data_IF_548060936192
#
_entry.id   IF_548060936192
#
_cell.length_a   1.000
_cell.length_b   1.000
_cell.length_c   1.000
_cell.angle_alpha   90.00
_cell.angle_beta   90.00
_cell.angle_gamma   90.00
#
_symmetry.space_group_name_H-M   'P 1'
#
loop_
_entity.id
_entity.type
_entity.pdbx_description
1 polymer ?
#
# COMPACT_ATOMS: atom_id res chain seq x y z
N UNK A 1 -13.29 -2.26 -12.03
CA UNK A 1 -14.39 -2.86 -11.51
C UNK A 1 -13.94 -3.56 -10.16
N UNK A 2 -13.22 -3.56 -9.95
CA UNK A 2 -12.77 -4.45 -8.40
C UNK A 2 -13.28 -3.47 -7.44
N UNK A 3 -12.63 -2.09 -7.25
CA UNK A 3 -12.98 -1.20 -6.64
C UNK A 3 -14.37 -0.12 -5.99
N UNK A 4 -15.19 -0.80 -7.56
CA UNK A 4 -16.89 -0.61 -7.45
C UNK A 4 -17.64 -1.52 -6.64
N UNK A 5 -17.01 -2.67 -7.16
CA UNK A 5 -17.63 -3.82 -6.44
C UNK A 5 -17.35 -3.62 -5.48
N UNK A 6 -16.11 -3.73 -4.69
CA UNK A 6 -15.70 -3.69 -3.07
C UNK A 6 -16.54 -2.40 -2.49
N UNK A 7 -16.49 -1.33 -3.27
CA UNK A 7 -17.47 -0.36 -2.02
C UNK A 7 -18.69 -0.66 -1.89
N UNK A 8 -19.17 -0.63 -3.15
CA UNK A 8 -21.06 -1.32 -3.28
C UNK A 8 -21.10 -2.70 -2.53
N UNK A 9 -20.50 -3.55 -1.85
CA UNK A 9 -20.74 -4.37 -1.28
C UNK A 9 -20.25 -3.83 0.53
N UNK A 10 -19.16 -3.57 0.57
CA UNK A 10 -18.49 -3.28 1.88
C UNK A 10 -19.49 -1.97 2.56
N UNK A 11 -20.40 -1.13 1.52
CA UNK A 11 -21.40 -0.25 2.05
C UNK A 11 -22.72 -0.88 2.16
N UNK A 12 -22.88 -1.93 1.41
CA UNK A 12 -24.43 -2.31 1.26
C UNK A 12 -24.39 -3.21 2.51
N UNK A 13 -23.38 -4.33 2.65
CA UNK A 13 -23.72 -4.93 3.37
C UNK A 13 -22.83 -4.58 5.23
N UNK A 14 -22.00 -3.76 5.25
CA UNK A 14 -21.51 -2.87 6.41
C UNK A 14 -21.33 -1.65 6.74
N UNK A 15 -22.79 -0.81 6.33
CA UNK A 15 -22.99 0.07 6.32
C UNK A 15 -23.59 1.17 8.00
N UNK A 16 -23.16 0.27 8.61
CA UNK A 16 -23.29 0.64 10.17
C UNK A 16 -21.91 0.70 11.08
N UNK A 17 -20.86 -0.25 10.16
CA UNK A 17 -19.76 -0.58 10.69
C UNK A 17 -18.60 0.54 10.06
N UNK A 18 -18.91 0.87 8.67
CA UNK A 18 -18.12 1.84 8.17
C UNK A 18 -18.23 3.00 7.71
N UNK A 19 -17.57 4.39 8.12
CA UNK A 19 -17.82 5.39 7.86
C UNK A 19 -17.29 6.04 6.07
N UNK A 20 -16.13 5.51 6.33
CA UNK A 20 -15.93 5.86 5.17
C UNK A 20 -14.60 5.22 4.18
N UNK A 21 -14.74 4.97 2.89
CA UNK A 21 -13.48 4.20 2.55
C UNK A 21 -12.47 5.04 1.36
N UNK A 22 -11.33 5.46 1.53
CA UNK A 22 -10.61 5.71 0.59
C UNK A 22 -9.56 5.12 -0.28
N UNK A 23 -9.83 4.54 -1.54
CA UNK A 23 -9.15 4.05 -2.64
C UNK A 23 -7.82 4.60 -3.16
N UNK A 24 -7.04 4.64 -2.60
CA UNK A 24 -6.04 5.08 -2.97
C UNK A 24 -4.50 4.79 -3.75
N UNK A 25 -3.58 5.16 -4.47
CA UNK A 25 -2.66 4.78 -5.44
C UNK A 25 -3.30 4.45 -6.97
N UNK A 26 -2.53 4.03 -7.83
CA UNK A 26 -2.24 4.04 -8.99
C UNK A 26 -3.35 3.62 -9.95
N UNK A 27 -4.24 2.64 -9.40
CA UNK A 27 -5.46 2.32 -9.95
C UNK A 27 -6.70 2.98 -9.81
N UNK A 28 -6.68 4.14 -9.41
CA UNK A 28 -7.73 5.58 -9.52
C UNK A 28 -7.58 6.16 -10.53
N UNK A 29 -6.61 6.03 -11.28
CA UNK A 29 -6.46 6.62 -12.34
C UNK A 29 -6.20 5.90 -14.07
N UNK A 30 -5.44 4.74 -13.91
CA UNK A 30 -5.16 4.01 -15.06
C UNK A 30 -5.10 2.42 -14.62
N UNK A 31 -5.39 1.56 -16.48
CA UNK A 31 -5.19 -0.10 -15.89
C UNK A 31 -4.58 -0.30 -14.79
N UNK A 32 -4.38 -1.29 -13.99
CA UNK A 32 -3.77 -1.89 -13.14
C UNK A 32 -2.62 -2.79 -13.65
N UNK A 33 -0.68 -1.91 -13.05
CA UNK A 33 0.22 -2.57 -13.64
C UNK A 33 0.48 -3.63 -12.47
N UNK A 34 0.52 -4.91 -12.87
CA UNK A 34 0.90 -5.93 -11.98
C UNK A 34 2.56 -5.80 -11.49
N UNK A 35 2.42 -5.63 -10.12
CA UNK A 35 3.96 -5.31 -8.88
C UNK A 35 4.41 -3.85 -9.37
N UNK A 36 3.21 -2.95 -9.98
CA UNK A 36 4.21 -1.57 -9.65
C UNK A 36 2.41 -0.51 -9.40
N UNK A 37 1.69 -1.33 -9.70
CA UNK A 37 0.16 -0.58 -8.96
C UNK A 37 0.30 -0.56 -7.51
N UNK A 38 0.36 0.20 -6.86
CA UNK A 38 -0.17 0.11 -5.43
C UNK A 38 -1.41 0.33 -5.16
N UNK A 39 -2.54 -0.13 -4.64
CA UNK A 39 -4.04 -0.12 -4.16
C UNK A 39 -3.92 -0.05 -2.55
N UNK A 40 -3.83 1.02 -1.87
CA UNK A 40 -4.54 0.94 -0.05
C UNK A 40 -5.33 1.41 -0.13
N UNK A 41 -6.41 0.63 0.39
CA UNK A 41 -7.59 0.48 0.59
C UNK A 41 -8.20 1.09 2.43
N UNK A 42 -8.56 2.57 2.58
CA UNK A 42 -8.26 3.24 4.03
C UNK A 42 -9.94 2.56 4.33
N UNK A 43 -10.02 2.09 5.23
CA UNK A 43 -11.51 1.94 5.18
C UNK A 43 -11.85 2.41 7.28
N UNK A 44 -11.93 3.59 7.02
CA UNK A 44 -12.87 4.39 8.50
C UNK A 44 -13.88 3.85 8.84
N UNK A 45 -13.27 3.08 10.27
CA UNK A 45 -14.75 2.45 10.96
C UNK A 45 -15.24 2.91 12.00
N UNK A 46 -16.86 3.37 12.12
CA UNK A 46 -17.46 3.34 13.39
C UNK A 46 -17.20 2.51 14.46
N UNK A 47 -17.12 0.90 14.43
CA UNK A 47 -17.24 0.42 15.01
C UNK A 47 -15.89 -1.23 14.17
N UNK A 48 -15.51 -1.71 15.12
CA UNK A 48 -14.87 -2.96 14.93
C UNK A 48 -15.64 -4.32 14.43
N UNK A 49 -15.43 -4.91 14.17
CA UNK A 49 -15.92 -6.41 14.21
C UNK A 49 -16.66 -7.43 12.65
N UNK A 50 -16.22 -6.40 11.90
CA UNK A 50 -16.31 -6.90 10.37
C UNK A 50 -15.20 -7.10 9.48
N UNK A 51 -13.44 -6.43 9.99
CA UNK A 51 -12.46 -6.62 9.14
C UNK A 51 -12.17 -8.02 8.61
N UNK A 52 -12.46 -9.16 9.50
CA UNK A 52 -12.53 -10.14 8.72
C UNK A 52 -13.01 -10.42 7.60
N UNK A 53 -14.57 -10.13 7.48
CA UNK A 53 -15.69 -10.39 6.43
C UNK A 53 -15.02 -9.45 5.38
N UNK A 54 -14.65 -8.28 5.26
CA UNK A 54 -14.16 -7.28 4.39
C UNK A 54 -12.62 -7.68 3.72
N UNK A 55 -12.08 -8.38 4.88
CA UNK A 55 -10.68 -9.02 4.29
C UNK A 55 -11.22 -10.32 3.15
N UNK A 56 -12.00 -11.30 3.55
CA UNK A 56 -12.85 -12.45 3.08
C UNK A 56 -13.23 -12.23 1.14
N UNK A 57 -13.87 -10.78 1.59
CA UNK A 57 -14.23 -10.21 -0.13
C UNK A 57 -13.90 -9.66 -0.81
N UNK A 58 -12.63 -8.77 -0.20
CA UNK A 58 -11.52 -8.42 -0.57
C UNK A 58 -10.68 -9.61 -1.62
N UNK A 59 -9.91 -10.47 -1.10
CA UNK A 59 -9.43 -11.78 -1.04
C UNK A 59 -10.53 -12.76 -2.04
N UNK A 60 -11.89 -11.98 -2.39
CA UNK A 60 -12.63 -12.72 -3.18
C UNK A 60 -12.38 -12.17 -4.73
N UNK A 61 -12.39 -10.91 -4.58
CA UNK A 61 -12.44 -10.41 -5.70
C UNK A 61 -10.87 -10.27 -6.27
N UNK A 62 -10.11 -9.57 -5.77
CA UNK A 62 -8.48 -10.55 -6.20
C UNK A 62 -8.75 -11.55 -7.18
N UNK A 63 -8.90 -12.85 -6.56
CA UNK A 63 -9.69 -13.94 -7.63
C UNK A 63 -10.30 -13.81 -8.60
N UNK A 64 -11.42 -13.15 -8.50
CA UNK A 64 -12.29 -13.28 -9.51
C UNK A 64 -11.88 -11.86 -10.72
N UNK A 65 -10.95 -10.93 -10.36
CA UNK A 65 -11.05 -9.73 -11.21
C UNK A 65 -9.30 -10.50 -11.61
N UNK A 66 -8.64 -11.16 -11.09
CA UNK A 66 -7.29 -11.38 -11.54
C UNK A 66 -6.45 -10.77 -11.09
N UNK A 67 -6.40 -9.62 -9.74
CA UNK A 67 -5.55 -8.38 -9.66
C UNK A 67 -4.48 -8.73 -9.09
N UNK A 68 -4.32 -9.97 -8.82
CA UNK A 68 -2.74 -10.42 -8.18
C UNK A 68 -2.38 -9.64 -6.81
N UNK A 69 -3.28 -9.39 -6.15
CA UNK A 69 -3.05 -8.35 -5.01
C UNK A 69 -2.26 -9.72 -3.56
N UNK A 70 -2.95 -10.93 -4.17
CA UNK A 70 -2.10 -11.56 -3.02
C UNK A 70 -0.84 -11.71 -3.09
N UNK A 71 0.18 -11.44 -4.26
CA UNK A 71 1.26 -11.74 -4.84
C UNK A 71 2.33 -10.47 -4.23
N UNK A 72 1.63 -9.76 -4.01
CA UNK A 72 2.23 -8.59 -3.30
C UNK A 72 3.00 -8.77 -1.99
N UNK A 73 4.49 -8.37 -1.87
CA UNK A 73 4.89 -8.22 -0.28
C UNK A 73 4.17 -8.03 0.35
N UNK A 74 4.36 -8.35 1.39
CA UNK A 74 3.79 -8.22 2.75
C UNK A 74 3.76 -6.91 3.28
N UNK A 75 4.84 -6.13 3.31
CA UNK A 75 5.13 -5.15 3.59
C UNK A 75 4.22 -3.41 2.72
N UNK A 76 3.64 -4.25 2.29
CA UNK A 76 2.54 -3.35 1.14
C UNK A 76 0.79 -3.60 1.83
N UNK A 77 0.37 -3.23 2.72
CA UNK A 77 -1.17 -3.26 3.49
C UNK A 77 -1.82 -3.39 2.04
N UNK A 78 -2.92 -4.40 2.25
CA UNK A 78 -4.19 -4.76 1.31
C UNK A 78 -5.59 -3.66 1.64
N UNK A 79 -5.37 -3.72 3.22
CA UNK A 79 -6.35 -2.83 3.83
C UNK A 79 -5.47 -2.15 5.02
N UNK A 80 -6.01 -1.00 5.12
CA UNK A 80 -5.84 -0.63 6.86
C UNK A 80 -7.54 0.11 7.19
N UNK A 81 -7.26 -0.41 8.09
CA UNK A 81 -8.79 -0.01 9.28
C UNK A 81 -8.46 1.26 10.24
N UNK A 82 -9.20 2.32 9.94
CA UNK A 82 -9.32 3.48 11.01
C UNK A 82 -10.13 3.01 12.01
N UNK A 83 -9.98 2.96 13.39
CA UNK A 83 -10.75 2.89 14.05
C UNK A 83 -10.85 3.76 15.47
N UNK A 84 -9.94 4.62 15.37
CA UNK A 84 -9.91 5.93 16.83
C UNK A 84 -8.80 6.43 15.94
N UNK A 85 -8.76 7.37 16.46
CA UNK A 85 -7.43 9.41 16.46
C UNK A 85 -6.39 8.84 15.98
N UNK A 86 -6.05 7.76 17.02
CA UNK A 86 -4.41 7.51 16.51
C UNK A 86 -3.90 6.68 15.33
N UNK A 87 -4.84 5.88 15.08
CA UNK A 87 -4.86 5.16 14.20
C UNK A 87 -5.47 6.12 12.71
N UNK A 88 -5.92 7.30 12.89
CA UNK A 88 -6.34 8.33 11.83
C UNK A 88 -4.93 9.03 11.63
N UNK A 89 -4.24 9.49 12.97
CA UNK A 89 -2.83 10.56 13.06
C UNK A 89 -1.60 9.68 12.51
N UNK A 90 -1.67 8.59 12.72
CA UNK A 90 -0.57 7.05 11.70
C UNK A 90 -0.92 7.07 10.49
N UNK A 91 -2.37 6.70 10.00
CA UNK A 91 -2.46 6.70 9.06
C UNK A 91 -2.32 7.70 7.70
N UNK A 92 -2.60 9.06 8.29
CA UNK A 92 -2.89 10.31 7.21
C UNK A 92 -1.50 10.50 7.41
N UNK A 93 -0.46 10.49 8.44
CA UNK A 93 1.03 11.20 8.68
C UNK A 93 1.48 10.49 7.96
N UNK A 94 1.84 9.12 7.59
CA UNK A 94 2.28 7.96 6.75
C UNK A 94 2.22 8.32 5.34
N UNK A 95 0.79 8.65 5.09
CA UNK A 95 0.50 8.46 3.86
C UNK A 95 0.36 10.07 2.95
N UNK A 96 0.63 10.93 3.55
CA UNK A 96 0.65 12.52 3.40
C UNK A 96 2.00 12.14 3.10
N UNK A 97 2.67 12.36 2.02
CA UNK A 97 4.21 12.71 1.29
C UNK A 97 5.06 13.39 2.07
N UNK A 98 6.11 13.04 1.96
CA UNK A 98 7.17 13.90 2.33
C UNK A 98 9.01 13.04 0.71
N UNK A 99 8.75 14.20 -0.01
CA UNK A 99 9.78 14.68 -1.07
C UNK A 99 11.17 13.52 -1.07
N UNK A 100 11.13 12.17 -1.03
CA UNK A 100 12.44 11.68 -1.64
C UNK A 100 11.87 10.29 -2.38
N UNK A 101 11.33 10.18 -3.69
CA UNK A 101 10.79 9.38 -4.31
C UNK A 101 12.15 8.42 -4.79
N UNK A 102 13.46 8.77 -4.80
CA UNK A 102 14.54 7.69 -5.45
C UNK A 102 14.75 6.54 -3.82
N UNK A 103 14.88 6.83 -2.83
CA UNK A 103 15.39 6.27 -1.58
C UNK A 103 14.09 5.33 -1.32
N UNK A 104 12.85 5.83 -1.54
CA UNK A 104 11.70 5.50 -1.34
C UNK A 104 11.65 3.74 -2.26
N UNK A 105 12.27 4.51 -3.60
CA UNK A 105 11.85 3.03 -4.97
C UNK A 105 13.02 2.08 -4.38
N UNK A 106 14.57 2.49 -3.95
CA UNK A 106 15.32 1.37 -3.45
C UNK A 106 15.11 0.80 -2.62
N UNK A 107 15.03 1.10 -1.40
CA UNK A 107 14.11 0.55 -0.25
C UNK A 107 12.74 -0.09 -0.92
N UNK A 108 12.20 -0.11 -1.35
CA UNK A 108 10.93 -0.54 -2.00
C UNK A 108 11.63 -2.06 -2.44
N UNK A 109 12.59 -1.80 -3.44
CA UNK A 109 13.45 -2.74 -3.81
C UNK A 109 13.90 -3.89 -3.29
N UNK A 110 14.54 -3.31 -2.22
CA UNK A 110 15.52 -4.38 -1.56
C UNK A 110 14.11 -5.08 -0.57
N UNK A 111 13.07 -4.51 -0.39
CA UNK A 111 12.49 -5.13 0.61
C UNK A 111 11.65 -6.49 -0.43
N UNK A 112 11.37 -5.86 -1.38
CA UNK A 112 10.79 -6.70 -2.82
C UNK A 112 11.36 -8.23 -2.59
N UNK A 113 12.28 -8.27 -2.79
CA UNK A 113 13.36 -9.46 -2.93
C UNK A 113 12.99 -10.49 -1.25
N UNK A 114 13.02 -9.90 -0.26
CA UNK A 114 13.00 -10.60 1.33
C UNK A 114 11.79 -10.74 1.72
N UNK A 115 10.57 -9.55 1.47
CA UNK A 115 9.50 -9.64 2.04
C UNK A 115 8.38 -11.42 0.95
N UNK A 116 8.11 -11.70 2.44
CA UNK A 116 7.27 -13.05 2.23
C UNK A 116 5.97 -12.18 1.40
N UNK A 117 5.36 -13.06 -0.07
CA UNK A 117 4.71 -12.51 -0.69
C UNK A 117 2.69 -12.66 0.41
N UNK A 118 2.12 -11.88 0.25
CA UNK A 118 0.91 -11.86 0.89
C UNK A 118 -0.10 -12.96 1.43
N UNK A 119 -0.10 -14.08 0.07
CA UNK A 119 -0.52 -15.23 -0.14
C UNK A 119 -0.68 -16.11 0.95
N UNK A 120 0.60 -16.02 1.47
CA UNK A 120 1.46 -17.34 2.32
C UNK A 120 0.88 -16.33 3.67
N UNK A 121 0.55 -15.14 3.75
CA UNK A 121 0.14 -14.62 5.25
C UNK A 121 -1.59 -14.62 4.83
N UNK A 122 -2.07 -14.74 3.71
CA UNK A 122 -3.51 -14.12 4.15
C UNK A 122 -4.19 -15.03 5.03
N UNK A 123 -4.48 -16.21 5.30
CA UNK A 123 -5.07 -17.24 6.51
C UNK A 123 -5.13 -16.36 7.82
N UNK A 124 -3.63 -15.76 8.29
CA UNK A 124 -3.45 -14.86 9.34
C UNK A 124 -4.02 -13.78 9.34
N UNK A 125 -3.76 -13.17 7.97
CA UNK A 125 -4.33 -11.75 8.08
C UNK A 125 -5.61 -11.88 8.28
N UNK A 126 -6.63 -12.86 7.63
CA UNK A 126 -8.02 -12.77 7.73
C UNK A 126 -8.32 -13.01 9.41
N UNK A 127 -7.55 -13.77 10.22
CA UNK A 127 -7.92 -14.42 11.59
C UNK A 127 -7.65 -13.09 12.04
N UNK A 128 -6.47 -12.39 12.09
CA UNK A 128 -6.22 -11.27 13.15
C UNK A 128 -5.85 -10.27 12.38
N UNK A 129 -7.07 -9.26 11.91
CA UNK A 129 -6.92 -7.84 10.77
C UNK A 129 -6.47 -6.35 12.08
N UNK A 130 -7.21 -6.52 13.11
CA UNK A 130 -6.86 -5.62 14.40
C UNK A 130 -5.12 -5.74 14.48
N UNK A 131 -4.73 -6.91 14.65
CA UNK A 131 -3.32 -6.80 14.70
C UNK A 131 -2.34 -6.85 13.63
N UNK A 132 -2.45 -6.98 12.38
CA UNK A 132 -2.08 -7.00 11.58
C UNK A 132 -2.07 -5.00 11.00
N UNK A 133 -3.25 -4.60 11.02
CA UNK A 133 -3.22 -3.13 11.12
C UNK A 133 -2.42 -2.68 11.72
N UNK A 134 -2.08 -2.70 13.33
CA UNK A 134 -1.28 -2.17 13.92
C UNK A 134 0.18 -2.60 13.53
N UNK A 135 0.74 -3.66 13.05
CA UNK A 135 1.95 -4.13 12.75
C UNK A 135 2.19 -3.26 11.18
N UNK A 136 0.92 -2.71 10.48
CA UNK A 136 1.59 -2.26 9.19
C UNK A 136 1.48 -0.45 9.42
N UNK A 137 0.87 -0.09 10.11
CA UNK A 137 0.73 1.31 11.15
C UNK A 137 2.32 1.47 11.80
N UNK A 138 2.86 0.51 12.51
CA UNK A 138 4.01 0.50 12.91
C UNK A 138 5.00 0.55 12.02
N UNK A 139 5.15 -0.47 10.81
CA UNK A 139 5.88 -0.54 9.59
C UNK A 139 5.90 0.32 8.83
N UNK A 140 5.10 1.08 8.62
CA UNK A 140 5.10 1.79 7.91
C UNK A 140 6.34 3.26 8.38
N UNK A 141 6.54 3.21 10.02
CA UNK A 141 7.02 4.46 10.66
C UNK A 141 8.37 4.00 10.50
N UNK A 142 8.84 3.24 10.90
CA UNK A 142 10.72 3.19 10.29
C UNK A 142 11.00 3.53 8.89
N UNK A 143 10.65 2.96 7.87
CA UNK A 143 10.55 3.13 7.09
C UNK A 143 10.88 4.84 6.43
N UNK A 144 9.72 5.43 6.87
CA UNK A 144 9.82 7.10 7.05
C UNK A 144 11.01 7.25 7.87
N UNK A 145 11.23 7.41 9.37
CA UNK A 145 12.70 7.73 9.80
C UNK A 145 14.05 7.35 8.85
N UNK A 146 14.03 5.83 8.54
CA UNK A 146 15.26 5.82 8.26
C UNK A 146 15.65 6.50 6.53
N UNK A 147 14.33 6.55 5.95
CA UNK A 147 14.22 7.50 5.07
C UNK A 147 14.82 8.55 5.18
N UNK A 148 14.24 9.36 6.46
CA UNK A 148 14.27 10.70 6.72
C UNK A 148 16.00 11.22 6.81
N UNK A 149 16.18 10.03 7.88
CA UNK A 149 17.61 9.63 8.39
C UNK A 149 18.68 9.67 7.26
N UNK A 150 18.60 9.22 6.21
CA UNK A 150 19.00 8.90 5.11
C UNK A 150 19.50 10.13 4.02
N UNK A 151 17.85 10.49 3.86
CA UNK A 151 18.09 12.16 3.39
C UNK A 151 18.95 13.01 3.63
N UNK A 152 18.37 13.43 5.21
CA UNK A 152 19.32 14.30 5.87
C UNK A 152 20.74 13.99 5.63
N UNK A 153 21.66 12.23 6.01
CA UNK A 153 23.12 12.50 5.47
C UNK A 153 23.42 12.64 4.36
N UNK A 154 22.60 12.39 3.44
CA UNK A 154 22.96 12.30 1.82
C UNK A 154 23.05 14.00 1.78
N UNK A 155 21.91 14.96 2.40
CA UNK A 155 22.40 16.34 1.91
C UNK A 155 23.60 17.00 3.04
N UNK A 156 23.75 16.25 4.47
CA UNK A 156 24.71 16.62 4.98
C UNK A 156 26.36 16.12 4.46
N UNK A 157 26.98 15.17 3.97
CA UNK A 157 27.51 14.66 3.80
C UNK A 157 28.12 15.10 1.84
N UNK A 158 27.30 16.50 1.56
CA UNK A 158 27.14 16.97 0.38
C UNK A 158 27.50 15.95 -1.12
N UNK A 159 26.66 14.93 -0.75
CA UNK A 159 26.91 13.47 -1.93
C UNK A 159 25.73 14.13 -2.89
N UNK A 160 26.22 14.88 -3.65
CA UNK A 160 25.68 14.49 -4.37
C UNK A 160 25.59 13.29 -5.80
N UNK A 161 25.35 12.14 -5.19
CA UNK A 161 25.53 10.76 -5.45
C UNK A 161 24.27 10.39 -6.79
N UNK A 162 24.37 10.53 -7.45
CA UNK A 162 24.16 10.28 -9.13
C UNK A 162 23.07 11.50 -9.50
N UNK A 163 23.75 12.59 -9.68
CA UNK A 163 23.50 13.31 -10.75
C UNK A 163 24.24 12.46 -12.59
N UNK A 164 24.39 11.51 -12.43
CA UNK A 164 25.55 11.11 -13.42
C UNK A 164 24.22 9.34 -13.68
N UNK A 165 23.13 9.23 -14.78
CA UNK A 165 22.91 8.23 -15.28
C UNK A 165 21.43 8.35 -15.02
N UNK A 166 20.80 9.28 -15.43
CA UNK A 166 18.95 8.79 -16.26
C UNK A 166 18.51 9.54 -17.29
N UNK A 167 19.82 10.16 -17.81
CA UNK A 167 19.56 11.15 -19.36
C UNK A 167 19.74 9.72 -20.66
N UNK A 168 20.02 8.68 -20.04
CA UNK A 168 20.29 7.71 -21.03
C UNK A 168 19.21 6.71 -21.41
N UNK A 169 17.87 6.53 -19.97
CA UNK A 169 17.12 5.59 -20.59
C UNK A 169 15.73 6.45 -20.41
N UNK A 170 15.75 7.78 -20.73
CA UNK A 170 14.53 7.91 -21.63
C UNK A 170 14.19 7.85 -23.03
N UNK A 171 15.58 7.42 -23.60
CA UNK A 171 15.58 7.52 -24.86
C UNK A 171 15.36 6.05 -25.32
N UNK A 172 15.16 4.73 -24.70
CA UNK A 172 15.36 3.60 -25.00
C UNK A 172 14.03 3.68 -24.91
N UNK A 173 13.00 3.82 -24.33
CA UNK A 173 11.33 2.94 -24.15
C UNK A 173 10.71 3.28 -25.01
N UNK A 174 10.63 4.65 -26.24
CA UNK A 174 10.11 4.61 -27.68
C UNK A 174 10.70 3.89 -28.51
N UNK A 175 10.49 2.58 -28.06
CA UNK A 175 10.45 1.70 -29.23
C UNK A 175 9.75 -0.18 -28.89
N UNK A 176 8.48 -0.04 -29.07
CA UNK A 176 7.46 -0.84 -29.61
C UNK A 176 6.13 -1.38 -29.26
N UNK A 177 5.18 -0.24 -30.22
CA UNK A 177 4.14 -0.18 -30.56
C UNK A 177 3.70 -1.94 -30.84
N UNK A 178 2.69 -2.31 -30.60
CA UNK A 178 1.53 -3.25 -31.09
C UNK A 178 0.45 -3.18 -29.88
#
# INVERSE_FOLDING_TARGET
MFCREFEEFVYGRFRSYVFKIFILGSAKRREWIYGRSDIDVVIILRRGGVESLIYKYYWYLDLKHGTNMLNTPFYHPPIIFVRNSLDYKLTFTNLVYNRSPRLSIILKRMLHHVAPRTKYLKPWITKHPAFVNSIFLILLFPVKSLARKLDNLSQTIGLNFLSISFQNFDKSSKSKRC
#
